data_IF_419766241679
#
_entry.id   IF_419766241679
#
_cell.length_a   1.000
_cell.length_b   1.000
_cell.length_c   1.000
_cell.angle_alpha   90.00
_cell.angle_beta   90.00
_cell.angle_gamma   90.00
#
_symmetry.space_group_name_H-M   'P 1'
#
loop_
_entity.id
_entity.type
_entity.pdbx_description
1 polymer ?
#
# COMPACT_ATOMS: atom_id res chain seq x y z
N UNK A 1 -46.12 -24.48 0.58
CA UNK A 1 -45.47 -23.81 -1.05
C UNK A 1 -44.30 -23.80 -0.63
N UNK A 2 -42.97 -24.31 -0.93
CA UNK A 2 -42.18 -23.03 -0.56
C UNK A 2 -41.45 -22.66 -1.90
N UNK A 3 -41.22 -21.62 -2.40
CA UNK A 3 -40.80 -20.88 -3.38
C UNK A 3 -38.96 -21.78 -3.43
N UNK A 4 -38.50 -21.99 -4.34
CA UNK A 4 -37.32 -22.69 -4.38
C UNK A 4 -36.93 -21.47 -5.26
N UNK A 5 -36.16 -20.70 -4.42
CA UNK A 5 -35.18 -19.55 -5.45
C UNK A 5 -34.23 -20.29 -6.04
N UNK A 6 -34.41 -20.11 -7.09
CA UNK A 6 -33.23 -20.72 -8.53
C UNK A 6 -31.86 -20.09 -8.46
N UNK A 7 -30.88 -20.60 -8.68
CA UNK A 7 -29.32 -20.10 -8.18
C UNK A 7 -28.89 -19.13 -9.41
N UNK A 8 -28.31 -18.00 -9.01
CA UNK A 8 -28.31 -16.71 -9.96
C UNK A 8 -27.33 -17.05 -10.77
N UNK A 9 -27.60 -17.39 -12.02
CA UNK A 9 -26.71 -17.63 -13.14
C UNK A 9 -25.64 -16.81 -13.66
N UNK A 10 -24.72 -16.55 -13.07
CA UNK A 10 -23.78 -15.47 -13.92
C UNK A 10 -23.67 -15.34 -15.20
N UNK A 11 -23.71 -14.43 -15.77
CA UNK A 11 -23.35 -14.43 -17.28
C UNK A 11 -22.30 -15.02 -17.83
N UNK A 12 -22.27 -15.72 -18.35
CA UNK A 12 -20.87 -16.70 -19.13
C UNK A 12 -20.26 -15.69 -19.74
N UNK A 13 -19.14 -15.27 -19.22
CA UNK A 13 -18.32 -14.48 -20.07
C UNK A 13 -17.23 -15.23 -21.40
N UNK A 14 -17.78 -14.45 -22.03
CA UNK A 14 -16.93 -14.88 -23.13
C UNK A 14 -15.40 -14.23 -23.03
N UNK A 15 -14.72 -15.49 -22.50
CA UNK A 15 -13.32 -15.47 -22.68
C UNK A 15 -12.29 -15.76 -24.40
N UNK A 16 -12.13 -14.26 -24.52
CA UNK A 16 -11.27 -14.32 -25.34
C UNK A 16 -9.84 -14.62 -24.31
N UNK A 17 -9.33 -15.61 -25.00
CA UNK A 17 -7.81 -16.17 -23.88
C UNK A 17 -6.50 -15.68 -23.81
N UNK A 18 -6.73 -14.18 -22.72
CA UNK A 18 -5.63 -12.92 -22.89
C UNK A 18 -6.05 -12.21 -21.58
N UNK A 19 -6.89 -12.66 -20.31
CA UNK A 19 -7.12 -12.27 -19.45
C UNK A 19 -5.74 -12.80 -17.90
N UNK A 20 -5.19 -11.99 -17.94
CA UNK A 20 -4.01 -12.07 -17.21
C UNK A 20 -4.12 -13.09 -15.77
N UNK A 21 -3.46 -13.51 -15.44
CA UNK A 21 -4.24 -14.38 -14.08
C UNK A 21 -4.33 -13.26 -12.84
N UNK A 22 -3.85 -12.10 -12.94
CA UNK A 22 -3.76 -10.51 -12.05
C UNK A 22 -5.03 -10.09 -12.31
N UNK A 23 -5.53 -10.52 -13.40
CA UNK A 23 -7.00 -9.21 -13.43
C UNK A 23 -8.22 -9.86 -13.37
N UNK A 24 -8.33 -10.77 -13.47
CA UNK A 24 -9.50 -11.69 -13.33
C UNK A 24 -9.59 -11.89 -11.94
N UNK A 25 -9.50 -11.36 -10.69
CA UNK A 25 -10.30 -10.58 -9.66
C UNK A 25 -11.33 -10.26 -9.77
N UNK A 26 -10.43 -8.66 -10.43
CA UNK A 26 -11.18 -7.38 -10.53
C UNK A 26 -12.51 -7.93 -11.49
N UNK A 27 -12.21 -8.45 -12.66
CA UNK A 27 -13.20 -8.81 -13.42
C UNK A 27 -14.53 -9.21 -12.46
N UNK A 28 -14.24 -10.45 -12.29
CA UNK A 28 -15.47 -10.58 -11.47
C UNK A 28 -15.38 -10.15 -10.24
N UNK A 29 -15.70 -9.26 -9.52
CA UNK A 29 -15.56 -8.26 -9.14
C UNK A 29 -16.70 -7.19 -9.47
N UNK A 30 -16.25 -6.86 -10.85
CA UNK A 30 -17.07 -5.91 -11.26
C UNK A 30 -17.87 -6.60 -12.08
N UNK A 31 -18.46 -8.09 -12.48
CA UNK A 31 -19.19 -9.27 -13.18
C UNK A 31 -19.96 -9.35 -12.07
N UNK A 32 -19.68 -9.02 -10.84
CA UNK A 32 -20.25 -9.73 -9.69
C UNK A 32 -21.49 -7.89 -9.47
N UNK A 33 -21.25 -7.08 -9.74
CA UNK A 33 -21.74 -5.90 -9.37
C UNK A 33 -22.60 -5.46 -10.76
N UNK A 34 -22.76 -6.03 -11.77
CA UNK A 34 -23.47 -6.36 -12.76
C UNK A 34 -24.64 -7.06 -12.90
N UNK A 35 -25.87 -6.67 -13.08
CA UNK A 35 -27.24 -7.09 -13.30
C UNK A 35 -27.51 -7.77 -14.33
N UNK A 36 -28.00 -8.77 -14.57
CA UNK A 36 -28.80 -9.65 -15.28
C UNK A 36 -28.77 -8.96 -16.68
N UNK A 37 -28.11 -9.09 -17.94
CA UNK A 37 -28.05 -8.18 -18.98
C UNK A 37 -27.73 -6.98 -19.13
N UNK A 38 -26.62 -5.89 -18.60
CA UNK A 38 -25.46 -5.16 -18.59
C UNK A 38 -24.65 -5.70 -19.50
N UNK A 39 -24.32 -5.06 -20.22
CA UNK A 39 -23.03 -5.43 -21.29
C UNK A 39 -22.13 -4.79 -20.55
N UNK A 40 -20.89 -6.03 -19.73
CA UNK A 40 -20.11 -5.45 -19.61
C UNK A 40 -18.71 -5.81 -20.65
N UNK A 41 -17.93 -4.77 -20.93
CA UNK A 41 -16.50 -5.22 -21.67
C UNK A 41 -15.28 -5.88 -21.19
N UNK A 42 -15.52 -7.07 -20.76
CA UNK A 42 -13.66 -7.59 -20.45
C UNK A 42 -13.00 -7.14 -20.86
N UNK A 43 -12.59 -6.63 -22.29
CA UNK A 43 -11.58 -6.52 -22.27
C UNK A 43 -11.00 -4.53 -21.83
N UNK A 44 -12.30 -4.06 -21.53
CA UNK A 44 -11.48 -2.58 -21.19
C UNK A 44 -11.71 -2.83 -19.17
N UNK A 45 -12.43 -3.47 -18.51
CA UNK A 45 -11.61 -3.77 -17.59
C UNK A 45 -10.66 -4.68 -17.49
N UNK A 46 -9.51 -5.54 -18.05
CA UNK A 46 -8.88 -6.06 -18.17
C UNK A 46 -7.77 -4.81 -18.42
N UNK A 47 -8.24 -3.96 -19.41
CA UNK A 47 -6.96 -3.22 -19.72
C UNK A 47 -7.02 -2.30 -18.76
N UNK A 48 -8.04 -1.69 -17.99
CA UNK A 48 -7.33 -0.77 -17.14
C UNK A 48 -7.22 -1.79 -15.64
N UNK A 49 -7.29 -2.63 -15.46
CA UNK A 49 -6.52 -3.84 -14.12
C UNK A 49 -5.28 -3.83 -14.76
N UNK A 50 -5.10 -3.71 -15.70
CA UNK A 50 -3.29 -4.04 -16.23
C UNK A 50 -2.77 -3.01 -16.25
N UNK A 51 -3.06 -1.67 -15.83
CA UNK A 51 -2.44 -0.78 -15.79
C UNK A 51 -2.37 -0.25 -14.53
N UNK A 52 -2.86 -0.92 -14.06
CA UNK A 52 -2.78 -0.51 -12.39
C UNK A 52 -1.91 -1.85 -11.36
N UNK A 53 -1.17 -0.87 -10.57
CA UNK A 53 -0.27 -1.66 -9.52
C UNK A 53 -0.78 -2.50 -9.05
N UNK A 54 -0.24 -3.78 -8.50
CA UNK A 54 -0.43 -4.85 -8.04
C UNK A 54 -1.18 -3.89 -6.23
N UNK A 55 -0.70 -3.32 -5.74
CA UNK A 55 -1.43 -2.24 -4.52
C UNK A 55 -2.52 -1.66 -4.60
N UNK A 56 -2.81 -0.98 -6.14
CA UNK A 56 -4.32 -0.63 -6.34
C UNK A 56 -5.01 -1.56 -6.72
N UNK A 57 -4.73 -2.56 -7.55
CA UNK A 57 -5.68 -3.69 -7.54
C UNK A 57 -6.08 -4.41 -6.25
N UNK A 58 -5.43 -4.66 -5.09
CA UNK A 58 -5.39 -5.29 -3.90
C UNK A 58 -6.40 -4.05 -2.81
N UNK A 59 -6.19 -2.94 -3.40
CA UNK A 59 -7.06 -1.65 -2.57
C UNK A 59 -8.04 -1.70 -2.90
N UNK A 60 -8.53 -1.45 -4.24
CA UNK A 60 -9.08 -1.90 -5.13
C UNK A 60 -10.59 -3.07 -4.87
N UNK A 61 -9.86 -4.16 -4.74
CA UNK A 61 -10.93 -5.27 -4.21
C UNK A 61 -11.27 -5.13 -2.77
N UNK A 62 -10.13 -4.80 -1.84
CA UNK A 62 -10.21 -4.69 -0.43
C UNK A 62 -11.85 -3.27 -0.09
N UNK A 63 -11.80 -2.42 -0.89
CA UNK A 63 -12.37 -1.39 -0.71
C UNK A 63 -13.86 -2.01 -1.29
N UNK A 64 -14.26 -2.42 -2.57
CA UNK A 64 -15.43 -2.86 -2.84
C UNK A 64 -15.62 -4.40 -1.69
N UNK A 65 -15.00 -4.93 -1.20
CA UNK A 65 -15.36 -6.16 -0.62
C UNK A 65 -16.26 -5.44 0.84
N UNK A 66 -15.39 -4.00 1.71
CA UNK A 66 -16.15 -3.42 2.73
C UNK A 66 -17.52 -2.62 2.20
N UNK A 67 -17.59 -2.25 0.86
CA UNK A 67 -18.89 -1.45 0.14
C UNK A 67 -19.52 -2.73 0.30
N UNK A 68 -19.33 -3.84 0.03
CA UNK A 68 -20.60 -4.53 -0.63
C UNK A 68 -20.96 -4.96 0.99
N UNK A 69 -20.35 -5.60 1.69
CA UNK A 69 -20.67 -5.79 3.33
C UNK A 69 -21.25 -4.82 3.95
N UNK A 70 -21.39 -3.22 3.91
CA UNK A 70 -22.01 -2.27 3.94
C UNK A 70 -23.59 -2.55 3.65
N UNK A 71 -23.74 -2.58 2.02
CA UNK A 71 -25.38 -3.02 1.16
C UNK A 71 -25.67 -3.96 1.99
N UNK A 72 -25.15 -5.30 1.93
CA UNK A 72 -25.83 -6.27 2.55
C UNK A 72 -26.12 -6.11 4.19
N UNK A 73 -25.79 -5.24 4.95
CA UNK A 73 -25.87 -5.30 6.39
C UNK A 73 -27.09 -4.43 6.29
N UNK A 74 -27.33 -3.52 5.24
CA UNK A 74 -28.48 -2.74 5.11
C UNK A 74 -29.87 -3.24 4.48
N UNK A 75 -29.32 -4.23 3.81
CA UNK A 75 -30.79 -5.46 3.07
C UNK A 75 -30.64 -4.63 2.14
N UNK A 76 -29.55 -3.99 1.44
CA UNK A 76 -29.56 -3.26 -0.48
C UNK A 76 -28.50 -4.26 -1.34
N UNK A 77 -29.15 -4.89 -2.39
CA UNK A 77 -28.36 -5.20 -3.42
C UNK A 77 -27.39 -3.85 -3.71
N UNK A 78 -25.99 -3.95 -4.18
CA UNK A 78 -24.73 -3.09 -4.51
C UNK A 78 -25.22 -2.78 -5.42
N UNK A 79 -25.64 -3.28 -6.60
CA UNK A 79 -26.11 -2.79 -8.05
C UNK A 79 -27.39 -1.84 -7.72
N UNK A 80 -28.16 -1.79 -6.53
CA UNK A 80 -29.48 -0.97 -6.52
C UNK A 80 -28.81 -0.18 -5.37
N UNK A 81 -28.22 0.10 -4.99
CA UNK A 81 -27.37 1.13 -4.19
C UNK A 81 -27.52 2.43 -4.81
N UNK A 82 -28.59 3.49 -3.99
CA UNK A 82 -28.66 4.92 -4.20
C UNK A 82 -27.66 6.20 -3.46
N UNK A 83 -27.78 6.89 -3.75
CA UNK A 83 -27.24 8.32 -3.07
C UNK A 83 -26.84 8.78 -1.98
N UNK A 84 -28.29 8.09 -1.16
CA UNK A 84 -28.80 8.10 0.09
C UNK A 84 -28.10 6.94 0.82
N UNK A 85 -28.05 6.19 0.21
CA UNK A 85 -26.72 4.68 1.02
C UNK A 85 -25.47 5.19 1.35
N UNK A 86 -24.87 5.70 -0.25
CA UNK A 86 -23.59 6.25 -0.23
C UNK A 86 -23.02 6.99 1.14
N UNK A 87 -23.77 8.58 0.95
CA UNK A 87 -24.16 9.00 1.93
C UNK A 87 -24.70 9.05 3.15
N UNK A 88 -25.04 8.13 3.79
CA UNK A 88 -24.89 7.45 5.52
C UNK A 88 -23.63 6.37 5.59
N UNK A 89 -23.32 5.84 4.25
CA UNK A 89 -21.59 5.16 4.42
C UNK A 89 -20.54 6.19 4.78
N UNK A 90 -20.52 7.39 4.14
CA UNK A 90 -19.89 8.56 4.69
C UNK A 90 -19.78 9.16 5.96
N UNK A 91 -21.00 9.22 6.60
CA UNK A 91 -21.07 9.71 7.51
C UNK A 91 -21.03 8.77 8.49
N UNK A 92 -21.37 7.41 8.59
CA UNK A 92 -20.83 6.29 9.55
C UNK A 92 -19.45 6.18 9.74
N UNK A 93 -18.90 6.31 8.00
CA UNK A 93 -17.06 6.25 8.05
C UNK A 93 -16.61 7.57 8.84
N UNK A 94 -17.32 8.71 8.47
CA UNK A 94 -17.03 9.65 9.38
C UNK A 94 -17.08 9.82 10.90
N UNK A 95 -17.92 8.47 11.40
CA UNK A 95 -18.38 8.57 12.57
C UNK A 95 -19.20 9.91 13.24
N UNK A 96 -20.07 10.33 12.29
CA UNK A 96 -21.01 10.94 12.66
C UNK A 96 -22.39 10.38 12.55
N UNK A 97 -23.65 10.95 12.95
CA UNK A 97 -24.73 10.23 13.07
C UNK A 97 -25.07 9.76 11.97
N UNK A 98 -25.73 8.15 11.91
CA UNK A 98 -26.70 7.76 10.22
C UNK A 98 -27.82 6.85 11.21
N UNK A 99 -29.05 6.96 10.14
CA UNK A 99 -30.25 6.10 10.45
C UNK A 99 -29.75 4.72 10.22
N UNK A 100 -28.85 4.25 9.48
CA UNK A 100 -28.20 3.05 8.94
C UNK A 100 -28.28 2.39 10.06
N UNK A 101 -28.13 0.46 9.81
CA UNK A 101 -28.04 -0.12 11.01
C UNK A 101 -26.28 -0.29 10.60
N UNK A 102 -26.00 -0.37 11.92
CA UNK A 102 -24.47 -0.65 11.83
C UNK A 102 -24.48 -2.27 12.69
N UNK A 103 -23.11 -2.78 11.94
CA UNK A 103 -23.54 -4.72 12.11
C UNK A 103 -22.93 -4.63 13.67
N UNK A 104 -21.69 -3.57 13.68
CA UNK A 104 -20.67 -3.25 14.99
C UNK A 104 -20.26 -1.49 14.32
N UNK A 105 -19.67 -0.78 15.60
CA UNK A 105 -18.73 0.14 15.31
C UNK A 105 -18.02 0.51 14.41
N UNK A 106 -18.57 1.24 13.76
CA UNK A 106 -17.09 1.22 12.10
C UNK A 106 -16.19 2.20 11.99
N UNK A 107 -14.99 1.55 12.51
CA UNK A 107 -13.73 2.39 12.90
C UNK A 107 -13.91 3.68 11.81
N UNK A 108 -13.25 4.56 12.87
CA UNK A 108 -13.38 6.07 11.62
C UNK A 108 -12.35 5.88 10.83
N UNK A 109 -12.75 6.86 9.86
CA UNK A 109 -11.96 7.06 8.71
C UNK A 109 -10.85 8.03 8.52
N UNK A 110 -10.08 8.11 8.02
CA UNK A 110 -9.75 9.73 7.67
C UNK A 110 -10.28 10.33 6.31
N UNK A 111 -10.59 11.67 6.27
CA UNK A 111 -11.37 12.17 5.17
C UNK A 111 -10.59 11.91 3.22
N UNK A 112 -9.16 11.29 3.52
CA UNK A 112 -8.64 11.20 2.34
C UNK A 112 -9.00 9.44 2.40
N UNK A 113 -9.09 8.75 2.98
CA UNK A 113 -9.33 6.87 2.82
C UNK A 113 -11.06 7.14 2.70
N UNK A 114 -11.78 7.99 2.85
CA UNK A 114 -13.33 8.03 2.35
C UNK A 114 -13.37 8.07 1.38
N UNK A 115 -12.48 9.38 0.73
CA UNK A 115 -12.79 9.99 -0.59
C UNK A 115 -11.84 8.98 -1.40
N UNK A 116 -11.22 8.01 -1.50
CA UNK A 116 -10.80 6.52 -2.00
C UNK A 116 -11.07 5.59 -2.06
N UNK A 117 -12.29 5.08 -0.78
CA UNK A 117 -13.44 4.34 -1.18
C UNK A 117 -14.54 4.89 -2.11
N UNK A 118 -15.19 6.08 -1.77
CA UNK A 118 -16.13 6.61 -3.13
C UNK A 118 -15.33 6.44 -4.43
N UNK A 119 -14.06 6.99 -4.50
CA UNK A 119 -13.61 6.77 -6.23
C UNK A 119 -13.42 5.16 -6.63
N UNK A 120 -13.17 4.28 -6.07
CA UNK A 120 -12.87 2.66 -6.25
C UNK A 120 -14.36 2.35 -6.41
N UNK A 121 -15.39 2.54 -5.50
CA UNK A 121 -16.58 2.18 -5.90
C UNK A 121 -17.61 2.87 -6.96
N UNK A 122 -17.35 4.56 -7.20
CA UNK A 122 -17.62 4.77 -8.43
C UNK A 122 -17.11 4.20 -9.55
N UNK A 123 -16.01 4.01 -9.80
CA UNK A 123 -15.03 2.81 -10.87
C UNK A 123 -15.73 1.80 -10.77
N UNK A 124 -15.98 0.71 -9.89
CA UNK A 124 -16.63 -0.27 -9.87
C UNK A 124 -18.56 0.00 -11.33
N UNK A 125 -18.76 0.78 -10.40
CA UNK A 125 -20.15 1.29 -11.05
C UNK A 125 -19.90 1.39 -12.79
N UNK A 126 -19.09 2.13 -12.96
CA UNK A 126 -18.95 2.90 -13.89
C UNK A 126 -18.26 1.42 -15.15
N UNK A 127 -17.42 1.16 -14.56
CA UNK A 127 -16.84 -0.48 -15.09
C UNK A 127 -18.25 -1.36 -15.66
N UNK A 128 -18.93 -1.30 -14.69
CA UNK A 128 -20.33 -2.49 -14.74
C UNK A 128 -21.64 -1.87 -15.49
N UNK A 129 -21.22 -0.62 -15.64
CA UNK A 129 -22.30 0.01 -16.78
C UNK A 129 -23.49 0.62 -16.33
N UNK A 130 -23.29 0.99 -14.75
CA UNK A 130 -23.98 0.85 -14.06
C UNK A 130 -24.10 2.88 -13.43
N UNK A 131 -25.59 3.25 -12.49
CA UNK A 131 -25.49 4.21 -13.01
C UNK A 131 -24.05 4.66 -11.48
N UNK A 132 -23.53 5.67 -11.41
CA UNK A 132 -22.12 6.02 -10.52
C UNK A 132 -23.44 6.53 -9.04
N UNK A 133 -23.42 5.78 -7.85
CA UNK A 133 -24.27 6.58 -6.80
C UNK A 133 -23.05 7.76 -6.19
N UNK A 134 -22.08 7.89 -6.24
CA UNK A 134 -20.88 8.18 -5.38
C UNK A 134 -20.62 9.59 -6.25
N UNK A 135 -21.44 9.89 -7.34
CA UNK A 135 -21.52 10.79 -8.24
C UNK A 135 -22.21 12.12 -8.18
N UNK A 136 -23.10 11.55 -7.67
CA UNK A 136 -24.42 12.49 -6.71
C UNK A 136 -24.36 13.76 -6.07
N UNK A 137 -24.48 14.97 -6.40
CA UNK A 137 -24.18 16.19 -5.12
C UNK A 137 -24.31 16.13 -4.06
N UNK A 138 -25.18 15.30 -3.78
CA UNK A 138 -25.70 14.79 -1.91
C UNK A 138 -24.35 14.17 -1.00
N UNK A 139 -23.70 13.08 -1.95
CA UNK A 139 -22.20 13.00 -1.74
C UNK A 139 -21.54 13.85 -1.59
N UNK A 140 -21.22 14.60 -2.42
CA UNK A 140 -19.95 14.99 -3.08
C UNK A 140 -19.58 16.72 -1.52
N UNK A 141 -21.68 17.11 -1.61
CA UNK A 141 -21.73 17.83 -0.43
C UNK A 141 -21.50 17.06 1.20
N UNK A 142 -21.78 16.15 1.24
CA UNK A 142 -21.04 15.28 2.74
C UNK A 142 -19.75 15.45 2.71
N UNK A 143 -19.41 14.75 1.83
CA UNK A 143 -17.47 14.68 1.90
C UNK A 143 -17.37 16.03 2.51
N UNK A 144 -17.46 16.69 1.44
CA UNK A 144 -16.92 18.37 1.63
C UNK A 144 -17.50 18.73 3.08
N UNK A 145 -18.51 18.26 3.46
CA UNK A 145 -18.83 19.01 5.01
C UNK A 145 -17.92 17.70 6.06
N UNK A 146 -17.92 16.75 5.61
CA UNK A 146 -17.10 16.08 6.59
C UNK A 146 -15.61 16.71 6.64
N UNK A 147 -15.17 16.99 5.66
CA UNK A 147 -13.69 17.45 5.95
C UNK A 147 -14.05 18.81 6.17
N UNK A 148 -14.59 19.75 6.09
CA UNK A 148 -14.11 20.84 6.88
C UNK A 148 -14.46 20.57 8.33
N UNK A 149 -15.47 19.77 8.72
CA UNK A 149 -15.70 19.37 10.23
C UNK A 149 -14.12 18.96 10.88
N UNK A 150 -13.58 18.21 10.33
CA UNK A 150 -12.68 17.02 10.49
C UNK A 150 -11.17 17.51 10.31
N UNK A 151 -11.04 18.79 9.00
CA UNK A 151 -9.62 18.94 8.65
C UNK A 151 -9.30 17.86 7.44
N UNK A 152 -8.30 18.29 6.69
CA UNK A 152 -7.78 17.67 5.43
C UNK A 152 -6.48 17.28 5.81
N UNK A 153 -5.70 17.73 6.55
CA UNK A 153 -4.13 17.95 7.24
C UNK A 153 -4.38 16.34 7.51
N UNK A 154 -3.39 15.62 7.01
CA UNK A 154 -2.58 14.24 7.33
C UNK A 154 -1.34 14.80 8.19
N UNK A 155 -1.85 13.58 8.91
CA UNK A 155 -0.67 13.64 10.32
C UNK A 155 0.24 12.56 9.72
N UNK A 156 1.55 13.77 9.11
CA UNK A 156 3.37 13.37 8.77
C UNK A 156 3.67 12.60 9.63
N UNK A 157 4.65 12.06 9.61
CA UNK A 157 5.70 11.31 10.27
C UNK A 157 6.84 12.39 10.44
N UNK A 158 7.82 11.93 11.60
CA UNK A 158 8.35 13.17 12.17
C UNK A 158 9.85 12.47 11.04
N UNK A 159 10.75 13.67 10.62
CA UNK A 159 11.53 13.12 9.70
C UNK A 159 12.83 12.60 10.98
N UNK A 160 13.43 11.22 10.48
CA UNK A 160 14.45 10.98 11.27
C UNK A 160 15.77 11.67 10.98
N UNK A 161 16.32 12.41 12.07
CA UNK A 161 17.69 12.78 12.33
C UNK A 161 18.93 12.14 12.39
N UNK A 162 19.95 12.41 12.25
CA UNK A 162 20.94 11.54 12.85
C UNK A 162 21.21 11.78 14.13
N UNK A 163 21.02 12.66 14.60
CA UNK A 163 21.69 13.23 15.91
C UNK A 163 20.09 12.97 16.92
N UNK A 164 18.92 13.17 16.58
CA UNK A 164 17.68 13.49 16.89
C UNK A 164 17.44 15.34 16.86
N UNK A 165 16.15 15.44 17.47
CA UNK A 165 15.58 16.80 17.81
C UNK A 165 16.63 17.69 18.69
N UNK A 166 16.91 18.22 17.77
CA UNK A 166 17.96 19.62 19.41
C UNK A 166 17.35 20.72 19.10
N UNK A 167 16.70 21.25 20.25
CA UNK A 167 15.46 21.69 20.43
C UNK A 167 16.23 22.95 21.39
N UNK A 168 17.74 22.43 22.12
CA UNK A 168 18.29 23.76 22.69
C UNK A 168 19.85 23.01 22.42
N UNK A 169 21.18 23.87 22.23
CA UNK A 169 22.12 23.08 22.08
C UNK A 169 22.87 22.99 23.44
N UNK A 170 22.93 23.04 24.66
CA UNK A 170 22.49 22.38 25.87
C UNK A 170 22.04 21.43 26.18
N UNK A 171 20.74 21.13 25.66
CA UNK A 171 19.99 19.73 25.75
C UNK A 171 20.32 18.73 25.21
N UNK A 172 20.17 17.30 25.92
CA UNK A 172 20.79 16.07 25.01
C UNK A 172 19.82 15.52 23.81
N UNK A 173 19.66 15.31 22.84
CA UNK A 173 18.71 15.54 21.47
C UNK A 173 17.94 14.75 21.97
N UNK A 174 16.80 14.80 21.45
CA UNK A 174 15.49 13.75 22.08
C UNK A 174 14.91 13.32 20.87
N UNK A 175 13.86 12.26 21.30
CA UNK A 175 13.37 11.70 19.94
C UNK A 175 14.23 10.25 19.18
N UNK A 176 13.95 9.76 18.20
CA UNK A 176 14.07 8.58 17.40
C UNK A 176 15.16 9.05 16.45
N UNK A 177 16.56 8.93 16.61
CA UNK A 177 17.09 8.90 15.87
C UNK A 177 18.60 8.11 14.90
N UNK A 178 18.74 8.03 14.17
CA UNK A 178 19.57 7.31 13.13
C UNK A 178 20.75 6.84 14.21
N UNK A 179 21.35 7.54 15.10
CA UNK A 179 22.59 6.71 15.94
C UNK A 179 22.08 6.57 16.47
N UNK A 180 20.76 6.58 17.64
CA UNK A 180 20.16 5.57 18.29
C UNK A 180 20.21 4.08 17.90
N UNK A 181 19.47 4.17 16.50
CA UNK A 181 18.97 3.09 16.22
C UNK A 181 19.96 2.18 15.55
N UNK A 182 21.27 2.91 14.80
CA UNK A 182 22.40 1.76 14.53
C UNK A 182 22.71 1.37 16.04
N UNK A 183 22.86 2.26 16.87
CA UNK A 183 23.74 1.72 18.24
C UNK A 183 22.84 0.26 18.84
N UNK A 184 21.43 0.13 18.66
CA UNK A 184 20.48 -0.49 18.65
C UNK A 184 20.72 -1.72 17.56
N UNK A 185 21.15 -1.72 16.95
CA UNK A 185 21.37 -3.08 15.95
C UNK A 185 22.57 -3.76 16.63
N UNK A 186 21.98 -5.35 16.71
CA UNK A 186 22.29 -6.49 17.20
C UNK A 186 24.23 -6.76 16.33
N UNK A 187 25.10 -7.41 17.16
CA UNK A 187 26.40 -7.59 16.11
C UNK A 187 26.52 -8.84 15.59
N UNK A 188 25.62 -9.14 14.90
CA UNK A 188 24.68 -10.52 14.13
C UNK A 188 24.57 -10.44 12.38
N UNK A 189 24.56 -10.96 11.21
CA UNK A 189 23.86 -10.92 10.65
C UNK A 189 22.66 -10.15 10.56
N UNK A 190 22.02 -10.06 11.38
CA UNK A 190 20.46 -9.60 11.52
C UNK A 190 20.80 -7.69 11.68
N UNK A 191 21.87 -7.40 12.72
CA UNK A 191 22.01 -6.22 12.81
C UNK A 191 23.10 -5.72 12.09
N UNK A 192 23.75 -6.51 11.57
CA UNK A 192 24.49 -5.53 10.19
C UNK A 192 23.94 -5.66 8.84
N UNK A 193 22.68 -6.65 8.70
CA UNK A 193 21.82 -6.22 7.12
C UNK A 193 20.88 -4.91 7.64
N UNK A 194 20.79 -4.76 9.09
CA UNK A 194 19.24 -3.51 9.30
C UNK A 194 19.95 -1.98 9.87
N UNK A 195 21.41 -2.57 10.02
CA UNK A 195 22.73 -1.27 10.16
C UNK A 195 22.76 -0.45 8.43
N UNK A 196 22.83 -1.69 7.44
CA UNK A 196 22.72 -1.22 6.26
C UNK A 196 21.36 -0.86 5.76
N UNK A 197 20.35 -1.14 6.15
CA UNK A 197 19.06 -0.71 5.70
C UNK A 197 18.59 0.69 5.92
N UNK A 198 19.38 0.55 7.47
CA UNK A 198 19.15 2.32 7.92
C UNK A 198 20.06 3.26 7.70
N UNK A 199 20.99 2.80 6.99
CA UNK A 199 21.99 3.87 6.41
C UNK A 199 21.55 4.03 4.88
N UNK A 200 21.13 3.32 4.28
CA UNK A 200 20.92 3.10 2.51
C UNK A 200 19.92 4.17 2.91
N UNK A 201 18.20 4.01 3.43
CA UNK A 201 17.31 4.67 3.64
C UNK A 201 17.12 6.22 4.22
N UNK A 202 18.58 6.16 4.98
CA UNK A 202 18.72 7.60 5.54
C UNK A 202 19.26 8.64 4.29
N UNK A 203 20.36 8.17 3.73
CA UNK A 203 20.89 9.13 2.55
C UNK A 203 19.97 8.48 1.23
N UNK A 204 19.21 7.77 1.43
CA UNK A 204 18.52 7.92 -0.12
C UNK A 204 16.95 8.34 -0.22
N UNK A 205 16.57 8.18 1.59
CA UNK A 205 14.78 8.67 1.49
C UNK A 205 14.03 7.52 0.55
N UNK A 206 14.60 6.14 0.36
CA UNK A 206 14.02 5.55 -0.61
C UNK A 206 12.80 4.96 -0.08
N UNK A 207 11.80 5.40 -0.46
CA UNK A 207 10.37 3.93 -0.21
C UNK A 207 10.97 2.47 0.13
N UNK A 208 10.23 1.91 1.32
CA UNK A 208 10.06 0.62 1.50
C UNK A 208 10.72 -0.50 0.30
N UNK A 209 9.40 -0.36 -0.90
CA UNK A 209 9.36 -1.16 -1.94
C UNK A 209 10.63 -0.31 -2.92
N UNK A 210 11.28 0.07 -2.67
CA UNK A 210 12.50 0.57 -3.64
C UNK A 210 13.77 0.21 -2.46
N UNK A 211 13.82 0.00 -1.69
CA UNK A 211 14.98 -0.39 -0.51
C UNK A 211 14.69 -1.84 -0.68
N UNK A 212 13.97 -2.85 -0.50
CA UNK A 212 14.22 -4.23 -0.89
C UNK A 212 14.09 -4.71 -2.24
N UNK A 213 14.03 -4.14 -3.18
CA UNK A 213 14.65 -4.07 -4.76
C UNK A 213 15.52 -3.61 -4.98
N UNK A 214 16.63 -3.13 -3.98
CA UNK A 214 18.31 -3.03 -4.16
C UNK A 214 19.27 -4.49 -4.58
N UNK A 215 19.38 -4.17 -5.48
CA UNK A 215 20.43 -5.23 -5.40
C UNK A 215 22.14 -4.49 -5.62
N UNK A 216 22.97 -5.56 -5.55
CA UNK A 216 24.09 -5.37 -5.66
C UNK A 216 24.35 -4.47 -6.73
N UNK A 217 23.97 -5.05 -8.04
CA UNK A 217 24.70 -4.06 -9.39
C UNK A 217 23.96 -2.68 -9.42
N UNK A 218 22.95 -2.16 -8.95
CA UNK A 218 22.80 -0.96 -9.02
C UNK A 218 23.57 -0.44 -7.86
N UNK A 219 24.67 -0.72 -7.22
CA UNK A 219 25.60 0.03 -6.47
C UNK A 219 26.73 0.48 -6.88
N UNK A 220 27.38 1.37 -7.16
CA UNK A 220 29.00 1.82 -7.98
C UNK A 220 29.00 2.39 -6.61
N UNK A 221 30.63 1.94 -6.72
CA UNK A 221 31.76 2.64 -5.86
C UNK A 221 32.00 4.28 -6.22
N UNK A 222 32.32 4.88 -5.64
CA UNK A 222 33.21 6.51 -6.37
C UNK A 222 33.82 6.89 -5.22
N UNK A 223 34.32 8.21 -5.33
CA UNK A 223 35.22 8.88 -4.72
C UNK A 223 35.37 8.78 -2.91
N UNK A 224 36.13 8.93 -2.44
CA UNK A 224 35.95 9.35 -1.10
C UNK A 224 35.65 8.32 -0.06
N UNK A 225 35.23 6.87 -1.11
CA UNK A 225 34.65 5.59 -0.55
C UNK A 225 33.61 5.81 -0.07
N UNK A 226 32.73 6.94 -0.77
CA UNK A 226 31.19 7.14 -1.28
C UNK A 226 30.76 6.57 -2.15
N UNK A 227 29.38 6.23 -2.83
CA UNK A 227 28.82 5.61 -3.55
C UNK A 227 27.71 5.95 -4.28
N UNK A 228 27.45 5.77 -5.20
CA UNK A 228 25.67 6.26 -5.77
C UNK A 228 24.96 4.56 -5.68
N UNK A 229 23.87 5.14 -5.69
CA UNK A 229 22.88 3.75 -5.80
C UNK A 229 21.84 4.15 -6.92
N UNK A 230 21.69 3.21 -8.15
CA UNK A 230 20.97 3.32 -8.94
C UNK A 230 19.40 2.72 -8.83
N UNK A 231 18.08 3.27 -8.66
CA UNK A 231 16.87 2.76 -8.61
C UNK A 231 16.23 2.79 -9.95
N UNK A 232 15.95 1.53 -10.25
CA UNK A 232 15.50 1.45 -11.53
C UNK A 232 13.86 2.00 -11.41
N UNK A 233 13.26 1.89 -10.42
CA UNK A 233 11.56 1.75 -11.01
C UNK A 233 11.05 3.20 -9.83
N UNK A 234 10.22 4.28 -9.47
CA UNK A 234 9.78 4.52 -8.55
C UNK A 234 8.20 4.88 -8.93
N UNK A 235 7.25 5.01 -7.50
CA UNK A 235 6.09 5.08 -8.03
C UNK A 235 5.71 6.56 -8.86
N UNK A 236 6.87 7.29 -8.86
CA UNK A 236 6.22 8.59 -9.81
C UNK A 236 7.29 9.20 -10.85
N UNK A 237 7.83 8.04 -10.78
CA UNK A 237 9.00 7.45 -12.28
C UNK A 237 8.00 6.57 -13.06
N UNK A 238 6.81 7.43 -14.16
CA UNK A 238 5.84 7.29 -15.29
C UNK A 238 6.83 6.65 -16.44
N UNK A 239 7.75 7.26 -16.72
CA UNK A 239 8.48 6.68 -17.92
C UNK A 239 9.42 5.36 -17.99
N UNK A 240 9.76 5.26 -16.18
CA UNK A 240 11.22 4.38 -16.02
C UNK A 240 12.45 4.50 -16.36
N UNK A 241 12.97 6.01 -16.16
CA UNK A 241 13.93 6.39 -16.46
C UNK A 241 15.29 6.22 -15.06
N UNK A 242 14.71 5.98 -14.37
CA UNK A 242 15.46 5.23 -13.14
C UNK A 242 15.40 6.82 -12.16
N UNK A 243 16.37 6.64 -11.30
CA UNK A 243 17.22 7.70 -10.23
C UNK A 243 18.32 7.24 -9.68
N UNK A 244 19.36 8.46 -9.47
CA UNK A 244 20.37 8.14 -8.61
C UNK A 244 20.48 8.65 -7.13
N UNK A 245 21.18 7.89 -6.27
CA UNK A 245 20.72 8.34 -4.51
C UNK A 245 22.74 8.81 -4.59
N UNK A 246 22.99 8.87 -3.70
CA UNK A 246 24.01 9.28 -3.36
C UNK A 246 24.15 8.62 -1.82
N UNK A 247 25.55 7.58 -1.63
CA UNK A 247 25.56 7.13 -0.52
C UNK A 247 26.87 7.65 0.19
N UNK A 248 26.88 7.75 1.54
CA UNK A 248 27.79 7.81 2.04
C UNK A 248 29.01 7.22 2.79
N UNK A 249 30.26 7.72 2.71
CA UNK A 249 31.30 6.52 3.11
C UNK A 249 30.66 5.72 4.23
N UNK A 250 30.19 5.90 5.24
CA UNK A 250 30.11 5.59 6.08
C UNK A 250 28.03 4.38 5.93
N UNK A 251 27.91 4.64 4.58
CA UNK A 251 26.65 3.68 4.35
C UNK A 251 27.33 2.92 3.35
N UNK A 252 28.38 2.88 3.01
CA UNK A 252 29.27 2.13 1.89
C UNK A 252 29.86 1.40 3.07
N UNK A 253 30.43 1.45 4.17
CA UNK A 253 31.03 0.80 5.13
C UNK A 253 29.95 -0.28 5.65
N UNK A 254 28.85 0.07 5.63
CA UNK A 254 27.71 -0.56 6.32
C UNK A 254 27.40 -1.71 5.44
N UNK A 255 27.01 -1.43 4.15
CA UNK A 255 27.01 -2.32 2.93
C UNK A 255 28.22 -3.25 2.61
N UNK A 256 29.32 -2.94 2.72
CA UNK A 256 30.45 -3.82 2.75
C UNK A 256 30.66 -4.41 3.52
N UNK A 257 30.00 -4.23 5.15
CA UNK A 257 30.61 -5.11 6.18
C UNK A 257 28.70 -6.77 6.23
N UNK A 258 28.35 -5.55 6.27
CA UNK A 258 26.47 -6.91 5.79
C UNK A 258 27.19 -7.54 4.34
N UNK A 259 27.48 -7.22 2.91
CA UNK A 259 28.25 -8.39 2.18
C UNK A 259 29.25 -9.24 2.54
N UNK A 260 29.98 -8.78 3.06
CA UNK A 260 31.07 -9.25 3.35
C UNK A 260 30.71 -10.81 4.74
N UNK A 261 30.39 -10.29 5.46
CA UNK A 261 29.72 -11.23 6.67
C UNK A 261 28.91 -12.38 5.59
N UNK A 262 27.42 -11.96 5.11
CA UNK A 262 27.22 -12.69 4.53
C UNK A 262 27.20 -13.09 3.68
N UNK A 263 28.56 -13.28 2.93
CA UNK A 263 28.89 -13.92 1.58
C UNK A 263 27.58 -13.27 0.45
N UNK A 264 27.72 -12.09 0.19
CA UNK A 264 26.56 -11.75 -0.96
C UNK A 264 27.59 -11.12 -1.57
N UNK A 265 27.30 -11.63 -2.99
CA UNK A 265 28.12 -11.14 -4.27
C UNK A 265 27.53 -10.84 -5.31
N UNK A 266 26.07 -10.99 -5.65
CA UNK A 266 25.24 -10.43 -6.36
C UNK A 266 23.41 -10.30 -5.51
N UNK A 267 22.49 -10.45 -6.41
CA UNK A 267 20.85 -9.89 -6.27
C UNK A 267 21.13 -9.40 -5.46
N UNK A 268 19.81 -9.39 -4.42
CA UNK A 268 19.29 -8.45 -3.72
C UNK A 268 20.11 -8.10 -2.51
N UNK A 269 20.29 -6.81 -2.07
CA UNK A 269 20.91 -6.17 -0.80
C UNK A 269 20.61 -7.05 0.26
N UNK A 270 19.35 -6.23 0.50
CA UNK A 270 18.59 -6.66 1.62
C UNK A 270 17.46 -8.16 1.73
N UNK A 271 18.41 -9.21 2.07
CA UNK A 271 17.94 -10.54 2.08
C UNK A 271 17.64 -10.59 3.54
N UNK A 272 16.29 -11.87 3.57
CA UNK A 272 15.90 -12.39 4.71
C UNK A 272 16.84 -13.39 5.18
N UNK A 273 16.98 -13.00 6.80
CA UNK A 273 18.01 -13.66 7.80
C UNK A 273 16.92 -14.48 8.57
N UNK A 274 16.68 -16.00 8.45
CA UNK A 274 16.31 -16.79 9.54
C UNK A 274 16.88 -16.78 11.00
N UNK A 275 15.40 -16.51 11.68
CA UNK A 275 16.12 -16.69 13.33
C UNK A 275 15.54 -18.11 13.70
N UNK A 276 16.07 -18.73 14.66
CA UNK A 276 15.44 -19.99 15.64
C UNK A 276 14.70 -19.10 16.08
N UNK A 277 13.87 -19.97 17.27
CA UNK A 277 12.58 -19.61 18.50
C UNK A 277 13.92 -19.08 19.70
N UNK A 278 15.28 -19.17 19.66
CA UNK A 278 15.65 -18.80 21.08
C UNK A 278 16.26 -17.39 20.50
N UNK A 279 15.98 -16.79 19.40
CA UNK A 279 16.28 -15.14 18.48
C UNK A 279 17.76 -15.73 17.97
N UNK A 280 18.62 -17.03 17.81
CA UNK A 280 19.89 -16.86 17.37
C UNK A 280 19.85 -16.76 15.45
N UNK A 281 20.64 -16.42 15.20
CA UNK A 281 20.37 -16.40 13.36
C UNK A 281 20.92 -17.78 13.32
N UNK A 282 20.05 -17.95 12.30
CA UNK A 282 20.36 -19.90 11.87
C UNK A 282 21.61 -19.47 10.10
N UNK A 283 20.82 -18.62 8.92
CA UNK A 283 20.74 -18.64 7.80
C UNK A 283 20.64 -17.35 7.27
N UNK A 284 21.27 -16.80 6.04
CA UNK A 284 20.77 -16.11 5.65
C UNK A 284 20.35 -16.56 4.22
N UNK A 285 19.01 -15.88 3.58
CA UNK A 285 18.67 -16.35 2.51
C UNK A 285 18.91 -15.54 1.06
N UNK A 286 18.74 -16.01 -0.34
CA UNK A 286 18.55 -15.52 -1.35
C UNK A 286 17.68 -14.58 -2.18
N UNK A 287 16.47 -14.41 -1.16
CA UNK A 287 15.34 -14.00 -0.99
C UNK A 287 15.28 -12.36 -0.36
N UNK A 288 14.85 -11.41 -1.42
CA UNK A 288 15.05 -10.45 -1.03
C UNK A 288 14.01 -10.03 0.60
N UNK A 289 14.08 -9.19 1.12
CA UNK A 289 13.51 -9.19 2.39
C UNK A 289 12.17 -8.56 1.83
N UNK A 290 11.09 -8.81 2.64
CA UNK A 290 9.50 -8.29 2.48
C UNK A 290 9.37 -6.47 3.14
N UNK A 291 8.80 -6.15 2.25
CA UNK A 291 8.47 -4.42 2.42
C UNK A 291 8.12 -4.19 3.99
N UNK A 292 7.28 -4.68 4.25
CA UNK A 292 6.72 -5.01 5.52
C UNK A 292 7.40 -5.39 6.64
N UNK A 293 8.39 -6.20 6.38
CA UNK A 293 9.52 -6.61 7.55
C UNK A 293 10.35 -5.09 7.78
N UNK A 294 10.58 -4.08 7.37
CA UNK A 294 11.01 -3.00 7.21
C UNK A 294 10.60 -2.36 8.35
N UNK A 295 8.98 -2.38 8.41
CA UNK A 295 8.31 -1.62 9.58
C UNK A 295 8.41 -2.08 11.29
N UNK A 296 9.22 -3.45 11.36
CA UNK A 296 9.43 -3.36 12.50
C UNK A 296 10.80 -3.52 12.56
N UNK A 297 11.73 -2.96 11.75
CA UNK A 297 13.14 -2.80 11.79
C UNK A 297 13.13 -1.07 12.82
N UNK A 298 12.38 -0.26 11.98
CA UNK A 298 12.15 1.19 12.48
C UNK A 298 11.82 0.68 14.04
#
# INVERSE_FOLDING_TARGET
>A
MASEIAPNRVPALVSNGLADRESEPVIATVAALADAGTAIDPAMIDAAARAWSANTKRAFLSDLAFWNAWCRVNGVRAPEADARLVTDWVRALGGLETERRLRAPIKKRAPATIARYLVHVGMAYRMAGLTDPTAAPLVKLELKAMRRARGTRQRQAKGIRYKGDIADLDEPPTGVCLSHLLKACRRDWLGLRDAALLRVAYDTACRRSELVATEIDHIEAGEGGAGVLFIPSSKTDAEGEGAYAYLSPATMQAIRAWKKAADIHSGPLLRRVEVHFDGSVSRVGNRPLHPNSITLIY
#
